data_IF_024221543947
#
_entry.id   IF_024221543947
#
_cell.length_a   1.000
_cell.length_b   1.000
_cell.length_c   1.000
_cell.angle_alpha   90.00
_cell.angle_beta   90.00
_cell.angle_gamma   90.00
#
_symmetry.space_group_name_H-M   'P 1'
#
loop_
_entity.id
_entity.type
_entity.pdbx_description
1 polymer ?
#
# COMPACT_ATOMS: atom_id res chain seq x y z
N UNK A 1 -22.54 -40.87 -0.06
CA UNK A 1 -21.96 -39.59 -1.17
C UNK A 1 -22.61 -38.05 -0.90
N UNK A 2 -22.19 -37.55 -0.94
CA UNK A 2 -22.92 -35.95 -0.44
C UNK A 2 -22.13 -35.13 -1.41
N UNK A 3 -22.84 -34.12 -1.87
CA UNK A 3 -22.58 -33.25 -3.22
C UNK A 3 -21.98 -32.01 -2.47
N UNK A 4 -20.59 -31.62 -3.13
CA UNK A 4 -20.02 -30.46 -2.86
C UNK A 4 -20.61 -29.37 -3.50
N UNK A 5 -20.80 -28.53 -2.71
CA UNK A 5 -21.70 -27.09 -3.53
C UNK A 5 -21.25 -26.58 -3.91
N UNK A 6 -20.02 -26.42 -5.20
CA UNK A 6 -19.29 -26.02 -5.83
C UNK A 6 -20.08 -24.22 -6.06
N UNK A 7 -19.12 -23.66 -4.72
CA UNK A 7 -19.95 -21.95 -4.95
C UNK A 7 -19.42 -21.21 -6.11
N UNK A 8 -19.79 -20.94 -7.41
CA UNK A 8 -19.39 -20.26 -8.27
C UNK A 8 -19.24 -18.46 -8.07
N UNK A 9 -19.57 -18.19 -6.75
CA UNK A 9 -19.37 -17.13 -6.13
C UNK A 9 -18.09 -17.08 -5.84
N UNK A 10 -17.62 -17.71 -5.01
CA UNK A 10 -16.22 -17.93 -4.44
C UNK A 10 -15.38 -17.81 -5.18
N UNK A 11 -15.56 -18.53 -6.62
CA UNK A 11 -14.39 -18.60 -7.66
C UNK A 11 -14.36 -17.12 -8.46
N UNK A 12 -15.31 -16.49 -8.69
CA UNK A 12 -15.35 -15.22 -9.17
C UNK A 12 -14.59 -14.17 -8.03
N UNK A 13 -14.64 -13.86 -6.99
CA UNK A 13 -14.29 -13.07 -5.85
C UNK A 13 -12.54 -13.61 -5.65
N UNK A 14 -11.99 -15.02 -5.86
CA UNK A 14 -10.58 -15.30 -6.25
C UNK A 14 -10.07 -14.69 -7.38
N UNK A 15 -10.78 -14.70 -8.67
CA UNK A 15 -10.10 -14.67 -9.54
C UNK A 15 -9.61 -12.92 -9.61
N UNK A 16 -11.05 -12.35 -9.26
CA UNK A 16 -10.87 -10.64 -9.08
C UNK A 16 -9.44 -10.52 -8.22
N UNK A 17 -9.60 -10.71 -6.97
CA UNK A 17 -8.39 -10.94 -5.92
C UNK A 17 -6.84 -10.91 -6.55
N UNK A 18 -6.94 -12.51 -7.25
CA UNK A 18 -5.55 -12.05 -8.06
C UNK A 18 -5.51 -11.62 -8.94
N UNK A 19 -6.28 -11.00 -9.84
CA UNK A 19 -6.09 -10.09 -11.00
C UNK A 19 -5.81 -8.70 -10.06
N UNK A 20 -6.21 -8.38 -9.00
CA UNK A 20 -5.85 -7.29 -8.64
C UNK A 20 -4.54 -6.82 -7.87
N UNK A 21 -4.32 -7.88 -7.02
CA UNK A 21 -2.98 -8.18 -7.25
C UNK A 21 -1.45 -7.96 -7.93
N UNK A 22 -1.90 -8.90 -8.83
CA UNK A 22 -0.67 -9.20 -10.07
C UNK A 22 -1.03 -7.70 -10.54
N UNK A 23 -1.86 -6.85 -10.81
CA UNK A 23 -1.81 -5.71 -11.67
C UNK A 23 -1.61 -4.67 -10.20
N UNK A 24 -1.74 -5.28 -8.98
CA UNK A 24 -1.08 -3.93 -8.00
C UNK A 24 0.05 -3.43 -8.13
N UNK A 25 1.08 -4.59 -8.81
CA UNK A 25 2.37 -4.40 -8.67
C UNK A 25 2.92 -3.48 -9.64
N UNK A 26 2.19 -3.55 -11.16
CA UNK A 26 2.25 -2.92 -12.36
C UNK A 26 2.17 -1.45 -12.13
N UNK A 27 0.91 -1.24 -11.09
CA UNK A 27 0.48 0.38 -10.92
C UNK A 27 1.43 0.66 -9.94
N UNK A 28 1.42 0.09 -8.89
CA UNK A 28 2.97 0.97 -7.99
C UNK A 28 4.21 1.34 -8.72
N UNK A 29 4.39 0.12 -9.52
CA UNK A 29 5.74 0.58 -10.46
C UNK A 29 5.30 1.76 -11.27
N UNK A 30 4.35 2.23 -11.66
CA UNK A 30 3.79 2.89 -12.77
C UNK A 30 3.88 4.49 -12.16
N UNK A 31 3.19 4.58 -11.07
CA UNK A 31 3.11 5.87 -10.31
C UNK A 31 4.44 6.12 -9.65
N UNK A 32 5.26 5.57 -9.43
CA UNK A 32 6.60 5.66 -9.22
C UNK A 32 7.54 6.23 -10.57
N UNK A 33 7.04 5.73 -11.43
CA UNK A 33 7.63 6.74 -13.02
C UNK A 33 7.17 7.82 -13.17
N UNK A 34 5.99 8.11 -12.50
CA UNK A 34 5.66 9.55 -12.78
C UNK A 34 5.94 10.58 -11.57
N UNK A 35 6.41 10.08 -10.81
CA UNK A 35 7.45 10.86 -9.59
C UNK A 35 8.24 11.09 -9.96
N UNK A 36 9.35 10.41 -10.67
CA UNK A 36 10.62 9.74 -11.30
C UNK A 36 10.57 11.03 -12.67
N UNK A 37 9.54 11.36 -13.15
CA UNK A 37 9.55 11.70 -14.17
C UNK A 37 9.62 13.63 -13.23
N UNK A 38 8.36 13.94 -12.31
CA UNK A 38 8.34 15.34 -11.87
C UNK A 38 9.53 15.82 -11.54
N UNK A 39 10.47 14.50 -10.74
CA UNK A 39 11.62 14.80 -9.88
C UNK A 39 12.63 15.31 -10.81
N UNK A 40 12.67 14.42 -12.05
CA UNK A 40 13.55 14.97 -13.48
C UNK A 40 13.18 16.71 -13.78
N UNK A 41 12.09 16.82 -13.84
CA UNK A 41 11.55 18.11 -14.01
C UNK A 41 11.56 19.27 -13.13
N UNK A 42 11.79 19.10 -11.84
CA UNK A 42 12.43 19.67 -10.60
C UNK A 42 13.84 19.84 -10.80
N UNK A 43 14.26 19.19 -10.85
CA UNK A 43 15.72 18.69 -11.09
C UNK A 43 16.62 20.02 -12.49
N UNK A 44 15.21 19.80 -13.42
CA UNK A 44 15.95 20.43 -14.36
C UNK A 44 15.62 22.06 -14.32
N UNK A 45 14.55 22.42 -13.70
CA UNK A 45 14.00 23.38 -13.32
C UNK A 45 14.99 24.29 -12.39
N UNK A 46 15.88 23.12 -11.00
CA UNK A 46 16.73 23.69 -10.47
C UNK A 46 18.08 24.30 -10.93
N UNK A 47 18.81 23.22 -11.68
CA UNK A 47 19.78 23.37 -12.76
C UNK A 47 20.05 24.57 -13.59
N UNK A 48 18.70 24.93 -13.88
CA UNK A 48 18.36 26.46 -15.20
C UNK A 48 17.68 27.46 -14.09
N UNK A 49 18.06 27.13 -12.94
CA UNK A 49 17.14 28.50 -12.19
C UNK A 49 16.90 29.86 -12.75
N UNK A 50 18.34 30.27 -13.19
CA UNK A 50 18.65 31.16 -13.55
C UNK A 50 18.58 32.21 -15.13
N UNK A 51 18.02 30.73 -15.74
CA UNK A 51 17.25 31.38 -16.92
C UNK A 51 15.78 30.74 -16.91
N UNK A 52 15.53 30.10 -15.67
CA UNK A 52 13.98 29.89 -16.43
C UNK A 52 12.87 30.65 -16.37
N UNK A 53 11.71 30.65 -16.91
CA UNK A 53 10.88 31.80 -17.28
C UNK A 53 10.01 31.27 -15.88
N UNK A 54 8.68 32.22 -15.28
CA UNK A 54 8.17 32.40 -14.93
C UNK A 54 7.21 30.78 -14.94
N UNK A 55 6.16 30.94 -16.21
CA UNK A 55 5.86 29.88 -17.13
C UNK A 55 6.37 28.37 -16.86
N UNK A 56 7.66 28.37 -17.01
CA UNK A 56 8.15 26.92 -16.56
C UNK A 56 8.09 26.59 -15.19
N UNK A 57 8.34 27.25 -14.45
CA UNK A 57 8.23 27.50 -12.80
C UNK A 57 7.09 26.64 -12.66
N UNK A 58 5.63 27.52 -13.37
CA UNK A 58 4.20 27.39 -12.74
C UNK A 58 4.20 26.13 -13.52
N UNK A 59 4.26 25.77 -14.58
CA UNK A 59 4.14 24.20 -15.57
C UNK A 59 4.93 23.24 -14.62
N UNK A 60 5.89 23.50 -14.33
CA UNK A 60 6.72 22.21 -13.58
C UNK A 60 6.15 21.92 -12.01
N UNK A 61 5.63 23.13 -11.27
CA UNK A 61 5.04 22.68 -9.93
C UNK A 61 3.45 22.27 -10.20
N UNK A 62 2.79 22.70 -11.34
CA UNK A 62 1.31 22.30 -12.01
C UNK A 62 1.58 20.62 -12.11
N UNK A 63 2.93 19.96 -13.10
CA UNK A 63 2.43 18.97 -13.08
C UNK A 63 3.09 18.13 -11.87
N UNK A 64 3.51 18.61 -10.90
CA UNK A 64 4.16 17.94 -10.00
C UNK A 64 2.76 17.89 -8.97
N UNK A 65 2.01 19.07 -8.66
CA UNK A 65 0.68 18.97 -7.94
C UNK A 65 -0.43 17.82 -8.62
N UNK A 66 -0.43 17.79 -9.94
CA UNK A 66 -1.51 16.63 -10.33
C UNK A 66 -1.24 15.28 -10.00
N UNK A 67 0.08 14.79 -9.59
CA UNK A 67 0.10 13.78 -9.12
C UNK A 67 0.14 13.69 -7.38
N UNK A 68 0.31 14.66 -6.88
CA UNK A 68 -0.35 14.39 -5.33
C UNK A 68 -1.79 14.75 -5.21
N UNK A 69 -2.19 15.05 -6.33
CA UNK A 69 -3.57 15.13 -6.55
C UNK A 69 -4.21 14.03 -6.58
N UNK A 70 -4.10 12.97 -7.32
CA UNK A 70 -4.13 11.99 -8.06
C UNK A 70 -3.65 10.50 -6.33
N UNK A 71 -2.92 10.87 -5.70
CA UNK A 71 -2.45 10.21 -4.44
C UNK A 71 -3.31 10.58 -3.44
N UNK A 72 -3.53 11.86 -3.50
CA UNK A 72 -4.86 12.50 -2.33
C UNK A 72 -5.84 11.96 -2.50
N UNK A 73 -6.57 12.22 -3.51
CA UNK A 73 -7.80 11.29 -4.20
C UNK A 73 -8.13 9.98 -3.58
N UNK A 74 -6.83 9.36 -4.21
CA UNK A 74 -6.66 7.75 -3.66
C UNK A 74 -6.49 7.25 -2.26
N UNK A 75 -6.02 8.33 -1.72
CA UNK A 75 -6.02 7.96 0.25
C UNK A 75 -7.05 8.17 0.55
N UNK A 76 -8.20 9.46 -0.11
CA UNK A 76 -9.49 9.63 0.83
C UNK A 76 -10.52 8.74 0.17
N UNK A 77 -10.83 7.97 -1.36
CA UNK A 77 -11.42 7.25 -2.05
C UNK A 77 -11.33 5.88 -1.29
N UNK A 78 -10.43 5.26 -0.71
CA UNK A 78 -10.00 3.97 -0.17
C UNK A 78 -10.40 3.83 1.71
N UNK A 79 -11.31 4.50 2.03
CA UNK A 79 -11.18 4.64 3.48
C UNK A 79 -10.97 3.61 4.46
N UNK A 80 -11.35 2.12 4.16
CA UNK A 80 -11.34 0.94 4.97
C UNK A 80 -10.95 -0.34 4.46
N UNK A 81 -9.99 -0.59 4.02
CA UNK A 81 -9.19 -2.00 3.51
C UNK A 81 -7.98 -2.13 3.86
N UNK A 82 -7.68 -2.67 4.85
CA UNK A 82 -6.30 -3.60 4.86
C UNK A 82 -5.00 -2.81 5.23
N UNK A 83 -5.17 -1.61 5.25
CA UNK A 83 -3.67 -0.65 5.51
C UNK A 83 -3.97 -0.27 6.77
N UNK A 84 -2.83 -0.22 7.65
CA UNK A 84 -2.89 0.76 8.97
C UNK A 84 -3.41 2.31 8.66
N UNK A 85 -4.07 3.35 9.61
CA UNK A 85 -4.54 4.00 9.15
C UNK A 85 -3.28 5.44 9.00
N UNK A 86 -2.24 5.07 9.55
CA UNK A 86 -0.69 5.49 9.36
C UNK A 86 -0.32 6.09 7.97
N UNK A 87 -0.69 4.84 7.39
CA UNK A 87 -0.54 5.21 6.01
C UNK A 87 -1.23 6.33 5.01
N UNK A 88 -2.07 6.34 5.23
CA UNK A 88 -3.12 7.02 4.18
C UNK A 88 -2.85 8.69 4.73
N UNK A 89 -3.00 8.75 6.23
CA UNK A 89 -2.64 9.90 7.26
C UNK A 89 -1.60 10.57 6.37
N UNK A 90 -0.36 9.43 6.41
CA UNK A 90 1.06 10.10 5.81
C UNK A 90 0.96 10.70 4.60
N UNK A 91 0.35 10.20 3.85
CA UNK A 91 -0.26 10.60 2.18
C UNK A 91 -0.55 11.27 2.47
N UNK A 92 -1.84 12.12 3.13
CA UNK A 92 -3.08 12.98 2.93
C UNK A 92 -1.31 14.08 3.95
N UNK A 93 -0.79 14.14 4.99
CA UNK A 93 0.22 15.18 5.38
C UNK A 93 0.99 15.59 4.36
N UNK A 94 1.86 14.56 3.65
CA UNK A 94 2.41 14.56 2.50
C UNK A 94 1.81 15.79 1.73
N UNK A 95 0.57 15.46 0.76
CA UNK A 95 0.09 16.45 -0.09
C UNK A 95 -0.20 17.90 0.20
N UNK A 96 -0.91 17.72 1.61
CA UNK A 96 -1.37 19.03 2.42
C UNK A 96 0.27 19.53 2.20
N UNK A 97 1.45 19.28 2.76
CA UNK A 97 2.84 19.90 3.03
C UNK A 97 3.26 20.52 1.44
N UNK A 98 2.99 19.64 0.28
CA UNK A 98 3.99 19.69 -1.39
C UNK A 98 3.11 21.46 -1.54
N UNK A 99 1.10 21.18 -1.49
CA UNK A 99 0.55 21.98 -1.86
C UNK A 99 1.02 23.20 -1.04
N UNK A 100 1.03 23.48 0.00
CA UNK A 100 1.58 24.29 0.72
C UNK A 100 3.09 24.85 0.52
N UNK A 101 4.05 24.17 0.40
CA UNK A 101 5.41 24.05 -0.22
C UNK A 101 4.98 24.92 -1.86
N UNK A 102 4.31 24.64 -2.50
CA UNK A 102 4.26 25.09 -4.23
C UNK A 102 3.80 26.40 -3.81
N UNK A 103 2.60 26.48 -2.79
CA UNK A 103 2.14 28.33 -3.24
C UNK A 103 3.10 29.09 -2.17
N UNK A 104 4.29 28.64 -1.10
CA UNK A 104 4.92 29.64 -1.07
C UNK A 104 6.23 29.77 -2.12
N UNK A 105 6.20 28.73 -3.06
CA UNK A 105 7.62 29.36 -4.30
C UNK A 105 6.90 30.03 -5.01
N UNK A 106 5.73 29.97 -5.01
CA UNK A 106 4.42 30.99 -6.65
C UNK A 106 4.77 31.89 -5.75
N UNK A 107 4.85 32.11 -4.14
CA UNK A 107 4.95 33.80 -3.78
C UNK A 107 5.80 34.64 -3.82
N UNK A 108 7.43 33.61 -3.60
CA UNK A 108 8.39 33.96 -2.88
C UNK A 108 9.31 33.29 -4.05
N UNK A 109 9.72 32.89 -5.36
CA UNK A 109 10.45 32.06 -5.74
C UNK A 109 11.59 31.68 -5.14
N UNK A 110 12.39 30.80 -4.67
CA UNK A 110 13.57 30.12 -4.20
C UNK A 110 14.24 28.99 -4.87
N UNK A 111 15.27 28.99 -5.27
CA UNK A 111 16.08 27.85 -5.81
C UNK A 111 15.62 26.48 -4.77
N UNK A 112 16.35 27.02 -3.59
CA UNK A 112 16.57 25.84 -2.54
C UNK A 112 15.06 25.20 -2.02
N UNK A 113 13.89 26.15 -1.79
CA UNK A 113 12.62 26.00 -1.73
C UNK A 113 12.27 24.82 -2.42
N UNK A 114 12.51 24.05 -3.57
CA UNK A 114 12.49 23.42 -4.66
C UNK A 114 12.71 21.59 -3.95
N UNK A 115 14.38 21.91 -3.49
CA UNK A 115 15.19 20.86 -2.83
C UNK A 115 14.14 19.41 -1.77
N UNK A 116 13.11 20.20 -1.19
CA UNK A 116 12.45 19.11 -0.72
C UNK A 116 11.25 18.64 -1.50
N UNK A 117 11.10 19.20 -2.58
CA UNK A 117 9.68 18.46 -3.21
C UNK A 117 10.60 17.74 -4.15
N UNK A 118 11.95 17.57 -4.21
CA UNK A 118 12.72 16.52 -5.03
C UNK A 118 12.81 15.51 -4.25
N UNK A 119 13.26 15.59 -2.79
CA UNK A 119 13.44 14.87 -1.77
C UNK A 119 12.60 14.03 -2.04
N UNK A 120 11.37 14.75 -1.52
CA UNK A 120 10.20 13.35 -0.99
C UNK A 120 9.55 12.87 -2.25
N UNK A 121 9.64 13.41 -3.51
CA UNK A 121 9.44 12.91 -4.32
C UNK A 121 10.21 11.96 -5.17
N UNK A 122 11.78 11.64 -4.47
CA UNK A 122 12.74 10.34 -4.77
C UNK A 122 12.25 9.79 -3.82
N UNK A 123 12.07 9.69 -2.04
CA UNK A 123 12.16 9.12 -1.50
C UNK A 123 10.36 8.27 -1.75
N UNK A 124 9.44 8.96 -2.15
CA UNK A 124 8.32 8.18 -2.26
C UNK A 124 8.40 6.91 -3.56
N UNK A 125 8.91 7.89 -4.44
CA UNK A 125 9.67 7.14 -5.97
C UNK A 125 10.04 5.20 -5.26
N UNK A 126 11.09 5.53 -4.38
CA UNK A 126 12.03 4.31 -4.41
C UNK A 126 10.93 3.38 -3.34
N UNK A 127 10.72 3.98 -2.70
CA UNK A 127 9.63 2.79 -1.74
C UNK A 127 8.62 2.53 -2.67
N UNK A 128 7.85 2.97 -3.44
CA UNK A 128 6.82 2.81 -4.63
C UNK A 128 7.58 1.28 -5.22
N UNK A 129 8.85 1.75 -6.06
CA UNK A 129 9.58 0.96 -6.74
C UNK A 129 10.05 -0.57 -6.23
N UNK A 130 10.37 -0.25 -4.93
CA UNK A 130 10.62 -1.39 -3.76
C UNK A 130 9.59 -2.50 -4.04
N UNK A 131 9.76 -3.69 -4.87
CA UNK A 131 8.77 -5.00 -4.94
C UNK A 131 9.06 -5.53 -3.56
N UNK A 132 7.77 -5.34 -2.73
CA UNK A 132 7.68 -6.05 -1.77
C UNK A 132 7.28 -7.26 -1.40
N UNK A 133 8.77 -7.73 -1.47
CA UNK A 133 9.26 -9.55 -0.90
C UNK A 133 8.72 -9.55 0.62
N UNK A 134 6.88 -10.04 0.82
CA UNK A 134 6.58 -10.52 1.92
C UNK A 134 6.11 -9.68 2.81
N UNK A 135 5.00 -9.37 2.61
CA UNK A 135 3.86 -9.39 3.79
C UNK A 135 3.43 -10.81 4.02
N UNK A 136 4.66 -11.73 4.12
CA UNK A 136 3.81 -13.16 4.81
C UNK A 136 5.44 -12.80 5.92
N UNK A 137 5.17 -12.36 6.60
CA UNK A 137 6.23 -12.47 8.38
C UNK A 137 5.27 -12.07 9.12
N UNK A 138 4.24 -12.76 9.42
CA UNK A 138 3.72 -12.54 11.25
C UNK A 138 3.14 -13.75 11.38
N UNK A 139 3.23 -15.09 11.02
CA UNK A 139 2.89 -16.52 11.21
C UNK A 139 4.34 -16.90 12.26
N UNK A 140 4.35 -16.31 13.64
CA UNK A 140 5.66 -17.50 14.45
C UNK A 140 5.76 -18.86 14.50
N UNK A 141 6.93 -19.01 14.40
CA UNK A 141 7.32 -20.61 14.16
C UNK A 141 6.86 -21.50 15.82
N UNK A 142 6.10 -22.37 16.13
CA UNK A 142 6.46 -23.41 16.49
C UNK A 142 5.91 -23.09 18.03
N UNK A 143 4.81 -23.89 18.65
CA UNK A 143 4.38 -24.33 20.15
C UNK A 143 3.83 -25.84 19.69
N UNK A 144 4.25 -27.01 19.90
CA UNK A 144 3.56 -28.25 19.91
C UNK A 144 2.95 -28.33 21.37
N UNK A 145 1.60 -28.57 21.43
CA UNK A 145 0.72 -28.88 22.54
C UNK A 145 -0.53 -29.86 22.19
N UNK A 146 -0.20 -30.91 22.40
CA UNK A 146 -1.18 -31.82 21.99
C UNK A 146 -2.29 -31.86 23.46
N UNK A 147 -3.47 -32.74 23.35
CA UNK A 147 -3.98 -32.77 23.99
C UNK A 147 -5.26 -31.67 24.84
N UNK A 148 -6.62 -32.35 24.85
CA UNK A 148 -6.97 -33.59 25.02
C UNK A 148 -8.71 -34.12 24.20
N UNK A 149 -8.19 -35.04 24.13
CA UNK A 149 -9.32 -36.35 23.45
C UNK A 149 -9.52 -37.02 25.04
N UNK A 150 -10.84 -36.29 25.72
CA UNK A 150 -11.79 -37.35 26.11
C UNK A 150 -12.55 -38.49 25.98
N UNK A 151 -12.52 -39.71 26.19
CA UNK A 151 -13.55 -40.54 25.88
C UNK A 151 -14.21 -40.96 27.35
N UNK A 152 -15.26 -41.45 27.33
CA UNK A 152 -16.25 -41.60 28.82
C UNK A 152 -15.51 -42.97 29.31
N UNK A 153 -15.60 -42.91 30.49
CA UNK A 153 -15.56 -44.00 31.60
C UNK A 153 -17.00 -44.87 31.28
N UNK A 154 -17.18 -46.44 30.92
CA UNK A 154 -17.24 -47.20 32.03
C UNK A 154 -17.97 -48.72 31.13
N UNK A 155 -16.47 -49.68 31.50
CA UNK A 155 -16.97 -50.84 31.57
C UNK A 155 -16.33 -51.12 33.01
N UNK A 156 -17.13 -52.38 33.46
CA UNK A 156 -16.67 -53.08 34.56
C UNK A 156 -18.27 -54.21 34.38
N UNK A 157 -17.47 -55.22 33.83
CA UNK A 157 -16.76 -56.21 34.30
C UNK A 157 -18.13 -57.51 35.06
N UNK A 158 -18.67 -58.01 34.43
CA UNK A 158 -18.24 -59.41 34.40
C UNK A 158 -18.27 -60.84 36.17
N UNK A 159 -19.03 -61.62 36.08
CA UNK A 159 -18.63 -62.66 37.14
C UNK A 159 -20.55 -63.08 36.99
N UNK A 160 -20.55 -64.36 36.28
CA UNK A 160 -20.64 -65.53 36.41
C UNK A 160 -21.63 -66.21 37.01
N UNK A 161 -22.12 -67.56 36.86
CA UNK A 161 -22.85 -68.54 37.43
C UNK A 161 -24.24 -68.28 38.08
N UNK A 162 -25.03 -69.35 37.99
CA UNK A 162 -25.66 -70.89 37.56
C UNK A 162 -26.81 -71.54 38.39
N UNK A 163 -27.21 -72.57 37.02
CA UNK A 163 -28.25 -73.20 37.49
C UNK A 163 -29.57 -72.44 37.56
N UNK A 164 -30.82 -73.55 37.23
CA UNK A 164 -32.14 -73.83 37.45
C UNK A 164 -33.05 -73.61 36.51
#
# INVERSE_FOLDING_TARGET
>A
MSPTRNNPYAQAAGKYDQNARQNAGSQREQEGRILLKANRMLKDLQAHWENMTREVLEETLKYNRQIWMLFYDTALENPEGNRPNDLRSNIINLANFIFKREMDILGDPKREKIDILITINQEVAAGLMTKQAGSEEHAAPGSGGQAPSSPPPAASGSSTDVHG
#
